data_IF_580187271862
#
_entry.id   IF_580187271862
#
_cell.length_a   1.000
_cell.length_b   1.000
_cell.length_c   1.000
_cell.angle_alpha   90.00
_cell.angle_beta   90.00
_cell.angle_gamma   90.00
#
_symmetry.space_group_name_H-M   'P 1'
#
loop_
_entity.id
_entity.type
_entity.pdbx_description
1 polymer ?
#
# COMPACT_ATOMS: atom_id res chain seq x y z
N UNK A 1 14.46 -4.76 5.49
CA UNK A 1 13.20 -6.21 4.69
C UNK A 1 12.02 -4.91 4.86
N UNK A 2 11.67 -4.52 4.44
CA UNK A 2 10.20 -3.53 4.39
C UNK A 2 9.10 -4.13 4.64
N UNK A 3 8.65 -3.87 5.82
CA UNK A 3 7.59 -4.39 6.11
C UNK A 3 5.84 -3.87 5.63
N UNK A 4 5.24 -4.42 6.14
CA UNK A 4 3.41 -3.26 6.10
C UNK A 4 3.53 -2.22 7.31
N UNK A 5 4.18 -2.30 8.23
CA UNK A 5 3.94 -1.21 9.47
C UNK A 5 4.69 -0.24 8.66
N UNK A 6 6.05 -0.44 8.01
CA UNK A 6 6.69 0.54 7.28
C UNK A 6 6.33 1.48 6.38
N UNK A 7 5.15 0.87 5.43
CA UNK A 7 4.45 1.15 4.19
C UNK A 7 3.35 1.78 5.29
N UNK A 8 2.41 1.73 6.09
CA UNK A 8 1.63 2.37 6.76
C UNK A 8 2.08 3.16 7.35
N UNK A 9 3.43 3.64 7.78
CA UNK A 9 3.37 5.11 8.54
C UNK A 9 4.36 6.50 7.23
N UNK A 10 3.99 5.72 6.18
CA UNK A 10 4.95 6.24 5.24
C UNK A 10 3.60 7.18 4.36
N UNK A 11 4.11 8.84 4.06
CA UNK A 11 3.51 9.55 3.17
C UNK A 11 3.40 9.54 2.00
N UNK A 12 2.00 9.14 1.21
CA UNK A 12 1.90 9.08 -0.26
C UNK A 12 1.29 10.70 -1.01
N UNK A 13 1.75 10.38 -1.99
CA UNK A 13 0.98 11.30 -2.70
C UNK A 13 -0.25 10.57 -3.46
N UNK A 14 -0.98 11.59 -2.97
CA UNK A 14 -3.10 10.94 -3.39
C UNK A 14 -3.46 12.13 -3.79
N UNK A 15 -4.08 11.92 -5.12
CA UNK A 15 -4.87 13.31 -5.69
C UNK A 15 -3.94 15.04 -5.79
N UNK A 16 -2.84 14.99 -5.45
CA UNK A 16 -2.02 16.06 -5.08
C UNK A 16 -1.75 16.47 -3.48
N UNK A 17 -2.09 15.11 -2.26
CA UNK A 17 -2.26 15.43 -1.19
C UNK A 17 -1.10 14.29 -0.80
N UNK A 18 -0.54 15.14 0.47
CA UNK A 18 0.39 13.99 0.66
C UNK A 18 -0.47 13.13 2.43
N UNK A 19 -0.98 12.09 2.35
CA UNK A 19 -1.45 11.13 3.13
C UNK A 19 -0.81 9.81 3.45
N UNK A 20 -1.08 9.74 4.71
CA UNK A 20 -0.78 8.27 4.97
C UNK A 20 -2.40 7.31 5.67
N UNK A 21 -1.46 6.14 4.97
CA UNK A 21 -2.47 5.31 4.44
C UNK A 21 -3.58 4.75 6.02
N UNK A 22 -4.75 4.94 5.94
CA UNK A 22 -5.61 4.13 6.96
C UNK A 22 -5.59 2.76 7.08
N UNK A 23 -5.33 2.00 5.98
CA UNK A 23 -4.95 0.58 5.95
C UNK A 23 -3.88 -0.23 4.68
N UNK A 24 -3.89 -0.69 5.31
CA UNK A 24 -2.18 -1.47 4.11
C UNK A 24 -2.39 -2.80 4.56
N UNK A 25 -2.50 -3.95 3.34
CA UNK A 25 -2.25 -5.17 2.86
C UNK A 25 -1.87 -5.57 1.91
N UNK A 26 -1.54 -6.51 1.68
CA UNK A 26 -0.81 -8.09 0.47
C UNK A 26 -2.22 -8.24 -0.23
N UNK A 27 -2.13 -8.59 -1.43
CA UNK A 27 -2.74 -8.91 -2.30
C UNK A 27 -1.88 -10.02 -3.29
N UNK A 28 -2.13 -11.24 -2.47
CA UNK A 28 -0.87 -11.98 -3.15
C UNK A 28 -1.49 -13.56 -3.25
N UNK A 29 -2.19 -13.72 -4.24
CA UNK A 29 -2.37 -15.44 -4.35
C UNK A 29 -0.61 -16.36 -4.60
N UNK A 30 -1.41 -17.38 -3.59
CA UNK A 30 -0.04 -18.55 -3.32
C UNK A 30 1.04 -19.21 -4.19
N UNK A 31 2.36 -18.28 -4.26
CA UNK A 31 3.38 -18.95 -4.97
C UNK A 31 3.43 -18.23 -6.27
N UNK A 32 2.65 -17.13 -6.35
CA UNK A 32 2.69 -16.15 -7.72
C UNK A 32 3.12 -14.41 -6.92
N UNK A 33 3.20 -13.51 -8.00
CA UNK A 33 3.91 -12.33 -7.49
C UNK A 33 2.48 -11.61 -7.01
N UNK A 34 2.45 -10.68 -5.97
CA UNK A 34 1.31 -9.88 -6.01
C UNK A 34 1.57 -7.94 -5.43
N UNK A 35 0.90 -7.80 -4.81
CA UNK A 35 0.98 -5.87 -4.22
C UNK A 35 0.96 -5.82 -3.17
N UNK A 36 0.76 -4.60 -2.69
CA UNK A 36 0.80 -4.46 -1.15
C UNK A 36 -0.38 -2.99 -1.58
N UNK A 37 -1.62 -2.99 -1.40
CA UNK A 37 -2.70 -2.18 -1.45
C UNK A 37 -2.91 -0.97 -0.27
N UNK A 38 -2.95 -0.07 -0.46
CA UNK A 38 -3.24 1.22 1.00
C UNK A 38 -4.61 1.79 0.34
N UNK A 39 -5.31 2.06 1.51
CA UNK A 39 -6.24 2.64 1.79
C UNK A 39 -6.39 3.68 2.16
N UNK A 40 -6.40 5.06 1.26
CA UNK A 40 -6.42 6.71 1.87
C UNK A 40 -7.62 6.90 1.95
N UNK A 41 -7.96 8.34 2.95
CA UNK A 41 -9.06 8.99 3.27
C UNK A 41 -8.70 10.01 2.74
N UNK A 42 -9.02 11.20 1.72
CA UNK A 42 -9.05 12.27 1.31
C UNK A 42 -9.61 13.33 2.36
N UNK A 43 -9.42 14.41 2.51
CA UNK A 43 -9.84 15.35 3.24
C UNK A 43 -11.47 15.85 2.76
N UNK A 44 -12.20 15.47 1.68
CA UNK A 44 -13.01 15.45 1.03
C UNK A 44 -14.12 14.49 1.39
N UNK A 45 -13.49 13.50 2.00
CA UNK A 45 -14.84 12.54 2.74
C UNK A 45 -14.31 10.82 1.70
N UNK A 46 -13.88 11.47 0.61
CA UNK A 46 -13.52 10.34 -0.12
C UNK A 46 -12.54 9.13 0.50
N UNK A 47 -12.52 7.96 -0.19
CA UNK A 47 -11.72 6.60 -0.08
C UNK A 47 -11.06 6.18 -1.61
N UNK A 48 -9.78 6.28 -1.31
CA UNK A 48 -8.80 5.78 -2.73
C UNK A 48 -7.92 4.69 -2.55
N UNK A 49 -7.96 3.60 -3.12
CA UNK A 49 -6.94 2.62 -3.08
C UNK A 49 -5.86 2.94 -4.38
N UNK A 50 -4.65 3.03 -3.43
CA UNK A 50 -4.05 2.86 -4.49
C UNK A 50 -2.68 1.47 -3.82
N UNK A 51 -2.21 1.12 -5.36
CA UNK A 51 -0.63 -0.02 -5.13
C UNK A 51 0.47 0.58 -4.68
N UNK A 52 0.96 0.34 -3.52
CA UNK A 52 2.20 1.45 -2.80
C UNK A 52 3.02 0.47 -2.91
N UNK A 53 3.37 -0.72 -3.02
CA UNK A 53 4.43 -1.81 -3.61
C UNK A 53 3.80 -2.97 -4.09
N UNK A 54 5.20 -3.85 -4.74
CA UNK A 54 5.31 -5.24 -5.32
C UNK A 54 5.64 -6.38 -4.33
N UNK A 55 5.16 -7.19 -4.50
CA UNK A 55 5.54 -8.30 -4.11
C UNK A 55 5.65 -9.71 -4.48
N UNK A 56 7.27 -10.21 -4.17
CA UNK A 56 7.50 -11.30 -5.10
C UNK A 56 6.88 -12.69 -5.05
N UNK A 57 7.33 -13.66 -5.48
CA UNK A 57 6.59 -14.80 -5.51
C UNK A 57 6.60 -15.95 -4.46
N UNK A 58 7.66 -15.18 -3.40
CA UNK A 58 8.14 -15.42 -2.08
C UNK A 58 7.71 -14.77 -0.61
N UNK A 59 6.94 -14.00 -1.02
CA UNK A 59 5.69 -13.19 -0.24
C UNK A 59 6.63 -11.91 0.64
N UNK A 60 7.69 -11.32 -0.54
CA UNK A 60 8.93 -10.11 0.18
C UNK A 60 8.07 -8.80 -0.91
N UNK A 61 7.97 -8.21 0.32
CA UNK A 61 7.85 -6.59 -0.31
C UNK A 61 8.92 -6.27 -1.10
N UNK A 62 8.95 -5.55 -2.60
CA UNK A 62 9.82 -5.25 -2.87
C UNK A 62 9.58 -3.89 -3.73
N UNK A 63 10.00 -2.79 -3.20
CA UNK A 63 9.51 -1.49 -2.92
C UNK A 63 10.15 -0.52 -4.39
#
# INVERSE_FOLDING_TARGET
MVTLEDLAKREYEIEGKKLKPTKVWKVQPKGRKGFVMALFKTPDGKTVRKVIAKVDEQGNIIV
#
